data_IF_739551143185
#
_entry.id   IF_739551143185
#
_cell.length_a   1.000
_cell.length_b   1.000
_cell.length_c   1.000
_cell.angle_alpha   90.00
_cell.angle_beta   90.00
_cell.angle_gamma   90.00
#
_symmetry.space_group_name_H-M   'P 1'
#
loop_
_entity.id
_entity.type
_entity.pdbx_description
1 polymer ?
#
# COMPACT_ATOMS: atom_id res chain seq x y z
N UNK A 1 15.35 0.50 -14.55
CA UNK A 1 14.72 0.35 -13.77
C UNK A 1 16.20 -0.28 -12.83
N UNK A 2 17.13 -1.20 -13.41
CA UNK A 2 17.29 -1.97 -12.69
C UNK A 2 19.49 -1.05 -12.81
N UNK A 3 20.35 -2.03 -13.56
CA UNK A 3 21.63 -1.47 -14.15
C UNK A 3 21.85 -0.22 -14.14
N UNK A 4 21.10 0.92 -15.39
CA UNK A 4 21.25 1.81 -15.73
C UNK A 4 20.79 2.85 -14.73
N UNK A 5 19.97 2.80 -13.58
CA UNK A 5 18.92 3.60 -12.85
C UNK A 5 19.48 4.86 -12.46
N UNK A 6 20.88 4.55 -11.86
CA UNK A 6 21.75 5.55 -11.42
C UNK A 6 22.15 6.51 -12.33
N UNK A 7 22.27 6.32 -13.14
CA UNK A 7 22.73 6.69 -14.39
C UNK A 7 21.62 8.06 -14.62
N UNK A 8 20.45 6.97 -14.94
CA UNK A 8 19.07 7.82 -15.58
C UNK A 8 18.78 8.49 -14.36
N UNK A 9 18.86 8.55 -13.26
CA UNK A 9 18.31 10.09 -11.90
C UNK A 9 19.67 10.69 -12.19
N UNK A 10 20.93 10.43 -12.42
CA UNK A 10 22.01 11.31 -12.27
C UNK A 10 21.17 12.64 -14.08
N UNK A 11 20.47 12.02 -14.87
CA UNK A 11 20.16 12.62 -16.00
C UNK A 11 19.54 13.52 -15.59
N UNK A 12 18.15 12.58 -15.00
CA UNK A 12 16.78 13.52 -14.73
C UNK A 12 17.26 14.60 -13.28
N UNK A 13 18.54 14.69 -12.52
CA UNK A 13 18.45 15.46 -11.82
C UNK A 13 19.40 16.62 -12.65
N UNK A 14 19.99 16.64 -14.00
CA UNK A 14 21.38 17.50 -14.34
C UNK A 14 20.13 18.44 -15.30
N UNK A 15 18.89 18.94 -15.44
CA UNK A 15 18.27 19.95 -15.61
C UNK A 15 18.35 20.60 -16.70
N UNK A 16 19.16 19.42 -17.54
CA UNK A 16 19.36 19.43 -19.51
C UNK A 16 18.39 18.99 -19.93
N UNK A 17 17.70 19.45 -21.03
CA UNK A 17 16.94 18.61 -21.71
C UNK A 17 17.33 17.36 -22.38
N UNK A 18 17.30 16.57 -21.85
CA UNK A 18 17.59 15.03 -21.93
C UNK A 18 16.26 14.36 -22.15
N UNK A 19 16.14 14.02 -23.27
CA UNK A 19 14.72 12.83 -23.29
C UNK A 19 15.22 11.51 -23.09
N UNK A 20 14.24 10.99 -22.13
CA UNK A 20 14.70 9.64 -22.04
C UNK A 20 13.25 8.41 -21.85
N UNK A 21 13.10 7.80 -23.17
CA UNK A 21 12.16 6.90 -23.53
C UNK A 21 12.74 5.46 -22.65
N UNK A 22 11.31 5.08 -21.42
CA UNK A 22 11.86 3.85 -21.06
C UNK A 22 10.49 2.69 -21.70
N UNK A 23 11.43 1.81 -22.56
CA UNK A 23 9.93 0.90 -22.86
C UNK A 23 10.12 -0.19 -22.11
N UNK A 24 8.72 -0.21 -21.25
CA UNK A 24 9.10 -1.19 -19.85
C UNK A 24 8.13 -2.69 -20.45
N UNK A 25 9.02 -3.37 -20.57
CA UNK A 25 8.32 -4.86 -20.96
C UNK A 25 8.47 -5.78 -19.61
N UNK A 26 8.62 -5.31 -18.31
CA UNK A 26 8.41 -5.69 -16.97
C UNK A 26 9.74 -7.16 -17.21
N UNK A 27 10.37 -7.21 -18.11
CA UNK A 27 11.30 -8.40 -18.20
C UNK A 27 12.78 -7.66 -18.77
N UNK A 28 13.49 -8.44 -18.84
CA UNK A 28 14.67 -8.59 -19.65
C UNK A 28 14.07 -9.43 -20.69
N UNK A 29 13.39 -8.90 -21.86
CA UNK A 29 13.22 -9.42 -23.30
C UNK A 29 14.42 -10.49 -23.93
N UNK A 30 15.37 -9.24 -23.89
CA UNK A 30 16.25 -9.70 -24.76
C UNK A 30 17.65 -11.25 -24.46
N UNK A 31 16.93 -11.31 -23.63
CA UNK A 31 17.97 -12.22 -22.45
C UNK A 31 17.14 -13.36 -22.23
N UNK A 32 15.60 -13.47 -22.80
CA UNK A 32 14.71 -14.65 -22.62
C UNK A 32 13.94 -14.66 -21.24
N UNK A 33 13.53 -13.27 -20.71
CA UNK A 33 12.71 -13.06 -20.04
C UNK A 33 13.29 -13.32 -18.19
N UNK A 34 14.44 -12.38 -17.91
CA UNK A 34 14.84 -12.41 -16.87
C UNK A 34 14.10 -11.87 -16.15
N UNK A 35 13.97 -11.71 -14.60
CA UNK A 35 13.11 -10.67 -13.31
C UNK A 35 14.32 -8.78 -13.71
N UNK A 36 12.90 -8.38 -12.97
CA UNK A 36 13.90 -7.16 -12.98
C UNK A 36 12.97 -6.44 -12.07
N UNK A 37 13.22 -5.17 -11.69
CA UNK A 37 12.43 -4.57 -10.42
C UNK A 37 11.13 -4.12 -11.16
N UNK A 38 10.84 -3.58 -12.56
CA UNK A 38 9.50 -2.91 -13.14
C UNK A 38 8.94 -4.16 -13.41
N UNK A 39 8.48 -5.62 -12.61
CA UNK A 39 7.91 -6.44 -12.56
C UNK A 39 6.97 -6.66 -11.60
N UNK A 40 6.06 -7.40 -11.39
CA UNK A 40 4.87 -7.34 -10.53
C UNK A 40 5.04 -8.86 -9.37
N UNK A 41 4.48 -8.13 -8.52
CA UNK A 41 4.41 -9.68 -7.36
C UNK A 41 3.56 -10.59 -8.05
N UNK A 42 4.22 -11.63 -7.67
CA UNK A 42 3.98 -13.06 -8.43
C UNK A 42 4.43 -13.28 -9.63
N UNK A 43 5.03 -12.16 -10.37
CA UNK A 43 5.46 -12.86 -11.82
C UNK A 43 6.05 -13.67 -11.92
N UNK A 44 5.86 -14.82 -12.49
CA UNK A 44 7.13 -15.27 -13.00
C UNK A 44 8.07 -15.31 -13.77
N UNK A 45 9.27 -15.67 -13.42
CA UNK A 45 10.27 -15.09 -14.63
C UNK A 45 11.63 -15.80 -14.44
N UNK A 46 12.48 -16.05 -15.35
CA UNK A 46 13.46 -15.95 -15.10
C UNK A 46 14.36 -15.75 -13.91
N UNK A 47 15.07 -16.40 -12.61
CA UNK A 47 15.17 -15.99 -11.61
C UNK A 47 14.20 -15.76 -10.43
N UNK A 48 13.28 -15.63 -10.94
CA UNK A 48 12.02 -15.42 -10.03
C UNK A 48 10.95 -16.81 -10.27
N UNK A 49 11.18 -18.17 -10.15
CA UNK A 49 10.34 -18.99 -10.25
C UNK A 49 8.87 -19.26 -9.59
N UNK A 50 7.94 -20.47 -9.99
CA UNK A 50 7.01 -20.24 -9.54
C UNK A 50 7.68 -22.39 -8.79
N UNK A 51 7.19 -22.11 -7.36
CA UNK A 51 7.69 -23.31 -6.55
C UNK A 51 7.22 -23.30 -4.87
N UNK A 52 7.50 -24.24 -4.37
CA UNK A 52 6.89 -24.37 -2.92
C UNK A 52 7.26 -23.01 -2.11
N UNK A 53 8.65 -22.64 -2.29
CA UNK A 53 8.83 -21.81 -0.91
C UNK A 53 9.36 -20.15 -1.80
N UNK A 54 8.94 -19.93 -3.11
CA UNK A 54 8.58 -18.91 -3.73
C UNK A 54 7.49 -18.94 -4.44
N UNK A 55 6.77 -18.12 -4.98
CA UNK A 55 5.72 -17.92 -6.04
C UNK A 55 5.92 -16.42 -6.78
N UNK A 56 7.23 -16.44 -7.19
CA UNK A 56 7.34 -15.78 -8.06
C UNK A 56 8.00 -14.36 -7.41
N UNK A 57 8.18 -13.41 -8.07
CA UNK A 57 8.71 -11.99 -7.79
C UNK A 57 8.08 -11.32 -6.42
N UNK A 58 8.69 -11.11 -5.36
CA UNK A 58 8.13 -11.10 -4.07
C UNK A 58 8.14 -9.79 -3.52
N UNK A 59 8.99 -8.76 -4.03
CA UNK A 59 9.39 -7.35 -4.08
C UNK A 59 8.28 -6.92 -4.79
N UNK A 60 7.64 -5.45 -4.61
CA UNK A 60 6.55 -4.66 -5.30
C UNK A 60 7.36 -4.26 -6.28
N UNK A 61 6.62 -3.79 -7.20
CA UNK A 61 7.10 -3.13 -8.67
C UNK A 61 7.93 -2.10 -8.10
N UNK A 62 9.03 -1.65 -8.88
CA UNK A 62 9.86 0.14 -8.88
C UNK A 62 8.80 0.96 -9.73
N UNK A 63 8.25 2.01 -9.13
CA UNK A 63 7.60 2.71 -9.87
C UNK A 63 8.64 3.88 -10.30
N UNK A 64 8.94 3.46 -11.44
CA UNK A 64 10.21 4.97 -11.85
C UNK A 64 9.71 5.97 -12.25
N UNK A 65 8.02 6.25 -12.89
CA UNK A 65 7.65 7.48 -13.06
C UNK A 65 7.51 8.55 -12.07
N UNK A 66 7.25 7.61 -10.77
CA UNK A 66 7.18 8.54 -9.63
C UNK A 66 8.59 8.84 -9.04
N UNK A 67 9.61 8.08 -8.98
CA UNK A 67 10.79 8.56 -9.07
C UNK A 67 11.73 9.15 -10.23
N UNK A 68 10.98 9.39 -11.36
CA UNK A 68 11.13 10.38 -11.84
C UNK A 68 10.51 11.60 -11.40
N UNK A 69 9.46 11.86 -11.04
CA UNK A 69 8.65 12.95 -10.64
C UNK A 69 9.47 13.79 -9.08
N UNK A 70 9.60 12.43 -8.57
CA UNK A 70 10.62 12.73 -6.86
C UNK A 70 11.99 13.84 -7.39
N UNK A 71 12.67 13.68 -9.08
CA UNK A 71 12.77 14.89 -9.54
C UNK A 71 12.60 16.23 -10.10
N UNK A 72 11.72 16.75 -9.35
CA UNK A 72 11.06 17.76 -9.05
C UNK A 72 11.54 18.66 -10.55
N UNK A 73 11.88 18.99 -10.85
CA UNK A 73 12.66 20.01 -12.43
C UNK A 73 12.26 18.86 -13.79
N UNK A 74 11.80 17.46 -13.47
CA UNK A 74 11.34 16.47 -14.55
C UNK A 74 10.23 16.26 -15.12
N UNK A 75 9.97 16.73 -16.55
CA UNK A 75 8.66 15.98 -17.11
C UNK A 75 8.58 14.62 -17.05
N UNK A 76 7.44 14.41 -16.72
CA UNK A 76 7.00 12.74 -16.47
C UNK A 76 5.92 12.73 -17.48
N UNK A 77 5.70 11.78 -18.22
CA UNK A 77 4.80 10.85 -19.59
C UNK A 77 4.73 9.42 -18.94
N UNK A 78 4.02 8.67 -18.18
CA UNK A 78 3.85 7.32 -18.26
C UNK A 78 2.20 7.06 -19.20
N UNK A 79 2.36 6.04 -20.21
CA UNK A 79 1.37 5.69 -21.24
C UNK A 79 1.25 4.81 -21.70
N UNK A 80 0.28 4.34 -22.37
CA UNK A 80 0.85 3.38 -23.00
C UNK A 80 0.26 3.22 -24.80
N UNK A 81 0.36 2.86 -25.75
CA UNK A 81 0.01 2.40 -26.78
C UNK A 81 -1.71 2.25 -27.47
N UNK A 82 -2.30 2.23 -26.45
CA UNK A 82 -3.91 2.20 -26.12
C UNK A 82 -4.64 3.24 -26.17
N UNK A 83 -3.76 4.04 -25.75
CA UNK A 83 -4.02 5.29 -25.87
C UNK A 83 -3.20 6.48 -26.49
N UNK A 84 -3.79 6.58 -27.85
CA UNK A 84 -2.67 7.09 -28.84
C UNK A 84 -3.03 8.75 -28.51
N UNK A 85 -3.83 8.92 -28.06
CA UNK A 85 -4.23 10.89 -27.42
C UNK A 85 -3.58 11.20 -26.67
N UNK A 86 -3.61 10.54 -25.18
CA UNK A 86 -2.84 11.01 -24.01
C UNK A 86 -1.32 10.32 -24.53
N UNK A 87 -0.54 9.61 -25.47
CA UNK A 87 0.72 9.29 -25.74
C UNK A 87 1.13 10.27 -26.31
N UNK A 88 0.84 10.41 -27.38
CA UNK A 88 1.18 11.78 -28.56
C UNK A 88 1.48 13.09 -27.97
N UNK A 89 0.41 13.61 -27.38
CA UNK A 89 -0.11 14.66 -26.92
C UNK A 89 1.12 14.97 -25.44
N UNK A 90 1.23 13.91 -24.79
CA UNK A 90 2.19 14.14 -23.33
C UNK A 90 3.63 14.02 -24.11
N UNK A 91 4.06 13.35 -25.53
CA UNK A 91 4.96 13.40 -26.54
C UNK A 91 5.40 14.30 -27.16
N UNK A 92 4.56 15.52 -27.49
CA UNK A 92 4.93 16.56 -27.89
C UNK A 92 5.20 17.54 -26.43
N UNK A 93 4.25 17.41 -26.07
CA UNK A 93 4.95 18.11 -24.65
C UNK A 93 5.80 18.27 -23.97
N UNK A 94 6.48 16.79 -23.95
CA UNK A 94 7.75 16.56 -22.96
C UNK A 94 8.95 16.90 -23.86
N UNK A 95 8.34 16.55 -25.55
CA UNK A 95 9.69 17.14 -26.58
C UNK A 95 9.96 18.65 -26.40
N UNK A 96 9.17 19.52 -26.34
CA UNK A 96 8.79 20.87 -26.05
C UNK A 96 9.68 21.10 -24.59
N UNK A 97 9.81 20.37 -24.00
CA UNK A 97 10.31 21.01 -22.84
C UNK A 97 12.00 20.98 -22.72
N UNK A 98 12.43 22.48 -22.21
CA UNK A 98 13.45 22.71 -21.66
C UNK A 98 14.48 22.20 -20.61
N UNK A 99 13.77 21.06 -20.29
CA UNK A 99 14.14 20.22 -19.19
C UNK A 99 14.41 18.79 -19.10
N UNK A 100 14.60 18.03 -18.51
CA UNK A 100 14.75 16.48 -18.60
C UNK A 100 13.07 15.92 -18.70
N UNK A 101 13.22 15.16 -19.35
CA UNK A 101 11.95 14.54 -19.66
C UNK A 101 11.81 13.17 -20.11
N UNK A 102 10.95 12.25 -18.78
CA UNK A 102 11.36 10.72 -18.43
C UNK A 102 9.45 10.55 -19.52
N UNK A 103 9.91 9.44 -20.31
CA UNK A 103 8.77 8.79 -20.94
C UNK A 103 8.59 7.67 -20.54
N UNK A 104 7.60 6.80 -19.75
CA UNK A 104 7.97 5.48 -19.33
C UNK A 104 6.10 4.95 -19.76
N UNK A 105 6.72 4.14 -21.14
CA UNK A 105 5.88 3.34 -21.57
C UNK A 105 5.53 1.91 -21.60
N UNK A 106 4.10 1.20 -21.45
CA UNK A 106 4.29 0.26 -21.04
C UNK A 106 4.00 -0.81 -22.56
N UNK A 107 4.63 -1.41 -23.01
CA UNK A 107 4.87 -2.54 -23.72
C UNK A 107 5.17 -3.87 -23.44
N UNK A 108 3.99 -4.68 -24.14
CA UNK A 108 3.44 -5.99 -23.81
C UNK A 108 4.20 -6.73 -24.82
N UNK A 109 5.22 -7.42 -23.99
CA UNK A 109 6.14 -8.09 -24.57
C UNK A 109 5.84 -9.86 -24.87
N UNK A 110 5.43 -10.25 -26.02
CA UNK A 110 4.59 -11.58 -26.88
C UNK A 110 5.27 -12.84 -25.74
N UNK A 111 6.38 -13.26 -26.26
CA UNK A 111 6.97 -14.08 -25.77
C UNK A 111 6.82 -14.35 -24.26
N UNK A 112 7.66 -13.39 -23.47
CA UNK A 112 7.70 -13.59 -21.88
C UNK A 112 6.29 -12.89 -21.35
N UNK A 113 5.29 -12.17 -21.50
CA UNK A 113 4.16 -12.45 -21.40
C UNK A 113 3.51 -13.68 -21.31
N UNK A 114 3.70 -14.26 -22.41
CA UNK A 114 2.98 -15.92 -23.07
C UNK A 114 1.78 -15.47 -23.62
N UNK A 115 1.19 -13.97 -24.43
CA UNK A 115 0.26 -13.15 -25.08
C UNK A 115 0.34 -13.67 -26.89
N UNK A 116 -0.22 -13.96 -27.16
CA UNK A 116 -0.60 -13.93 -28.84
C UNK A 116 -0.19 -12.20 -29.43
N UNK A 117 0.59 -12.60 -30.67
CA UNK A 117 1.27 -11.55 -31.43
C UNK A 117 0.85 -10.44 -31.81
N UNK A 118 -1.12 -10.76 -31.70
CA UNK A 118 -1.76 -9.41 -32.24
C UNK A 118 -2.47 -9.07 -30.96
N UNK A 119 -2.09 -9.18 -29.48
CA UNK A 119 -2.63 -8.83 -28.00
C UNK A 119 -2.08 -7.52 -27.93
N UNK A 120 -1.24 -7.12 -28.37
CA UNK A 120 -0.34 -5.79 -27.60
C UNK A 120 -1.38 -4.69 -27.00
N UNK A 121 -2.09 -4.24 -28.56
CA UNK A 121 -3.42 -3.25 -27.70
C UNK A 121 -4.34 -3.46 -26.86
N UNK A 122 -4.42 -4.68 -26.73
CA UNK A 122 -5.49 -5.12 -25.77
C UNK A 122 -5.08 -5.02 -24.37
N UNK A 123 -3.92 -5.99 -24.28
CA UNK A 123 -2.94 -5.66 -23.06
C UNK A 123 -2.91 -4.93 -22.60
N UNK A 124 -2.59 -3.57 -23.49
CA UNK A 124 -2.22 -2.40 -22.65
C UNK A 124 -3.10 -1.76 -22.39
N UNK A 125 -4.55 -1.77 -22.85
CA UNK A 125 -5.74 -1.63 -22.91
C UNK A 125 -6.35 -2.21 -21.27
N UNK A 126 -6.14 -3.58 -21.09
CA UNK A 126 -6.74 -4.46 -19.93
C UNK A 126 -5.14 -4.05 -18.62
N UNK A 127 -4.39 -3.40 -19.04
CA UNK A 127 -3.02 -2.90 -18.09
C UNK A 127 -3.68 -1.56 -17.49
N UNK A 128 -3.96 -1.03 -18.18
CA UNK A 128 -4.63 0.53 -17.55
C UNK A 128 -5.84 0.32 -17.05
N UNK A 129 -6.77 0.23 -17.18
CA UNK A 129 -8.33 -0.83 -17.13
C UNK A 129 -7.94 -1.43 -15.29
N UNK A 130 -6.92 -2.29 -15.56
CA UNK A 130 -7.00 -3.16 -14.13
C UNK A 130 -5.76 -2.67 -13.33
N UNK A 131 -5.50 -1.14 -13.17
CA UNK A 131 -4.71 -0.60 -12.10
C UNK A 131 -3.07 -0.98 -12.46
N UNK A 132 -3.03 -1.89 -13.36
CA UNK A 132 -1.50 -2.67 -13.28
C UNK A 132 -0.64 -1.68 -13.86
N UNK A 133 -1.37 -0.68 -14.95
CA UNK A 133 -0.35 0.67 -15.60
C UNK A 133 -0.58 1.60 -15.40
N UNK A 134 -1.63 2.39 -14.39
CA UNK A 134 -2.46 3.71 -14.65
C UNK A 134 -1.68 4.57 -15.53
N UNK A 135 -2.25 5.64 -16.17
CA UNK A 135 -1.58 6.73 -17.31
C UNK A 135 -1.16 7.95 -16.24
N UNK A 136 -0.50 8.79 -16.25
CA UNK A 136 -0.39 10.04 -15.76
C UNK A 136 0.20 10.58 -16.19
N UNK A 137 0.11 11.96 -16.69
CA UNK A 137 1.78 13.00 -16.39
C UNK A 137 2.06 13.80 -15.10
N UNK A 138 2.88 14.17 -15.18
CA UNK A 138 3.63 15.41 -14.05
C UNK A 138 4.46 16.25 -14.80
N UNK A 139 3.97 17.91 -14.94
CA UNK A 139 4.34 18.65 -15.37
C UNK A 139 5.03 19.65 -14.55
N UNK A 140 6.18 20.10 -13.90
CA UNK A 140 6.65 20.99 -13.28
C UNK A 140 6.55 22.62 -13.67
N UNK A 141 5.94 22.38 -14.61
CA UNK A 141 5.51 23.71 -15.56
C UNK A 141 4.12 24.66 -15.16
N UNK A 142 3.06 23.48 -14.30
CA UNK A 142 1.73 23.47 -14.18
C UNK A 142 1.50 24.84 -12.79
N UNK A 143 2.51 24.43 -11.74
CA UNK A 143 2.50 24.82 -10.48
C UNK A 143 3.77 24.26 -9.73
N UNK A 144 3.27 24.55 -8.13
CA UNK A 144 4.54 24.41 -7.08
C UNK A 144 4.18 23.51 -6.48
N UNK A 145 2.59 22.96 -6.06
CA UNK A 145 2.08 21.78 -5.43
C UNK A 145 2.11 20.26 -5.91
N UNK A 146 2.45 19.04 -5.61
CA UNK A 146 2.44 17.78 -6.59
C UNK A 146 0.95 18.24 -7.12
N UNK A 147 -0.17 18.32 -6.37
CA UNK A 147 -1.83 18.56 -7.13
C UNK A 147 -2.09 18.97 -8.26
N UNK A 148 -1.48 20.14 -8.34
CA UNK A 148 -1.28 21.23 -10.07
C UNK A 148 -0.97 20.58 -10.85
N UNK A 149 0.65 19.98 -10.45
CA UNK A 149 1.59 19.26 -11.30
C UNK A 149 0.78 18.08 -12.16
N UNK A 150 0.18 17.56 -10.89
CA UNK A 150 0.21 15.62 -11.30
C UNK A 150 -0.93 15.59 -12.25
N UNK A 151 -1.57 15.15 -13.50
CA UNK A 151 -2.98 14.49 -14.05
C UNK A 151 -2.83 13.49 -14.21
N UNK A 152 -4.28 12.66 -13.57
CA UNK A 152 -4.47 11.59 -13.97
C UNK A 152 -5.62 10.97 -14.81
N UNK A 153 -6.20 12.28 -15.91
CA UNK A 153 -7.58 12.26 -16.51
C UNK A 153 -7.27 11.59 -17.43
N UNK A 154 -6.21 10.89 -17.83
CA UNK A 154 -5.97 9.68 -18.99
C UNK A 154 -6.56 8.59 -18.50
N UNK A 155 -6.87 8.27 -17.46
CA UNK A 155 -7.47 7.04 -16.62
C UNK A 155 -9.25 6.86 -16.92
N UNK A 156 -9.45 5.50 -16.82
CA UNK A 156 -11.04 5.53 -16.61
C UNK A 156 -11.40 5.36 -15.49
N UNK A 157 -13.02 5.39 -14.64
CA UNK A 157 -13.16 5.76 -13.22
C UNK A 157 -12.68 6.20 -12.70
N UNK A 158 -12.19 7.56 -12.36
CA UNK A 158 -11.27 8.30 -11.24
C UNK A 158 -11.83 7.67 -10.26
N UNK A 159 -13.16 7.89 -9.87
CA UNK A 159 -13.21 7.75 -8.61
C UNK A 159 -13.45 6.05 -7.83
N UNK A 160 -13.40 5.37 -8.25
CA UNK A 160 -13.69 3.97 -8.65
C UNK A 160 -12.01 3.11 -8.20
N UNK A 161 -11.65 2.24 -7.49
CA UNK A 161 -10.74 1.61 -7.26
C UNK A 161 -10.31 0.82 -8.64
N UNK A 162 -11.17 0.35 -8.85
CA UNK A 162 -12.00 -0.60 -10.80
C UNK A 162 -12.71 -0.36 -11.69
N UNK A 163 -12.23 -0.09 -12.86
CA UNK A 163 -13.36 0.15 -13.93
C UNK A 163 -14.28 -1.22 -13.55
N UNK A 164 -15.30 -0.90 -14.09
CA UNK A 164 -16.58 -2.34 -14.40
C UNK A 164 -16.49 -2.83 -16.03
N UNK A 165 -16.48 -4.35 -16.15
CA UNK A 165 -16.60 -4.73 -17.70
C UNK A 165 -18.06 -5.74 -17.23
N UNK A 166 -18.27 -5.95 -18.63
CA UNK A 166 -19.87 -6.41 -18.62
C UNK A 166 -19.44 -8.25 -19.18
N UNK A 167 -19.46 -9.03 -18.99
CA UNK A 167 -19.27 -10.42 -18.92
C UNK A 167 -20.66 -11.59 -19.68
N UNK A 168 -20.67 -11.80 -20.78
CA UNK A 168 -21.39 -12.50 -21.16
C UNK A 168 -21.54 -14.18 -20.76
N UNK A 169 -22.74 -14.77 -20.57
CA UNK A 169 -22.42 -16.16 -20.39
C UNK A 169 -23.85 -16.97 -20.88
N UNK A 170 -23.89 -18.22 -20.52
CA UNK A 170 -25.24 -19.35 -21.00
C UNK A 170 -25.39 -20.06 -19.61
N UNK A 171 -26.29 -20.23 -19.32
CA UNK A 171 -27.06 -21.04 -17.90
C UNK A 171 -28.31 -20.57 -17.73
N UNK A 172 -28.91 -22.21 -17.99
CA UNK A 172 -29.61 -23.09 -17.92
C UNK A 172 -30.86 -23.18 -19.51
N UNK A 173 -29.19 -22.64 -20.81
CA UNK A 173 -29.51 -22.18 -22.23
C UNK A 173 -29.87 -21.07 -22.45
N UNK A 174 -30.32 -19.92 -21.53
CA UNK A 174 -30.20 -18.61 -21.56
C UNK A 174 -28.81 -17.77 -22.00
N UNK A 175 -29.14 -16.91 -22.55
CA UNK A 175 -27.84 -16.18 -22.15
C UNK A 175 -27.98 -14.76 -21.06
N UNK A 176 -27.32 -14.89 -20.46
CA UNK A 176 -27.19 -13.38 -19.41
C UNK A 176 -25.24 -12.80 -19.31
N UNK A 177 -25.56 -11.54 -18.72
CA UNK A 177 -24.65 -10.96 -18.51
C UNK A 177 -24.67 -10.48 -17.11
N UNK A 178 -23.20 -9.90 -16.61
CA UNK A 178 -22.82 -9.60 -15.26
C UNK A 178 -22.08 -8.71 -15.38
N UNK A 179 -22.20 -7.77 -14.41
CA UNK A 179 -21.13 -6.97 -14.76
C UNK A 179 -20.02 -6.88 -13.33
N UNK A 180 -18.89 -7.07 -13.30
CA UNK A 180 -17.98 -7.48 -12.82
C UNK A 180 -16.94 -5.96 -12.79
N UNK A 181 -15.80 -5.76 -11.40
CA UNK A 181 -15.03 -5.03 -11.43
C UNK A 181 -13.51 -5.47 -12.03
N UNK A 182 -12.87 -4.94 -13.23
CA UNK A 182 -11.85 -5.23 -13.73
C UNK A 182 -10.51 -5.23 -13.26
N UNK A 183 -10.20 -6.17 -11.74
CA UNK A 183 -8.84 -6.11 -10.93
C UNK A 183 -8.12 -6.22 -11.66
N UNK A 184 -6.43 -5.83 -10.92
CA UNK A 184 -5.56 -6.46 -11.82
C UNK A 184 -5.33 -8.41 -11.67
N UNK A 185 -6.03 -9.15 -10.93
CA UNK A 185 -6.09 -10.81 -11.38
C UNK A 185 -6.89 -10.69 -12.77
N UNK A 186 -7.62 -10.12 -12.89
CA UNK A 186 -8.65 -10.64 -14.53
C UNK A 186 -7.52 -9.82 -15.40
N UNK A 187 -6.54 -8.66 -15.36
CA UNK A 187 -5.20 -8.88 -16.33
C UNK A 187 -4.57 -10.04 -16.11
N UNK A 188 -3.77 -10.03 -15.03
CA UNK A 188 -2.96 -11.42 -14.32
C UNK A 188 -3.29 -12.75 -15.19
N UNK A 189 -4.89 -13.06 -15.23
CA UNK A 189 -4.91 -14.44 -15.91
C UNK A 189 -4.98 -14.68 -17.08
N UNK A 190 -5.09 -13.05 -18.14
CA UNK A 190 -4.49 -13.17 -19.34
C UNK A 190 -3.20 -13.37 -20.07
N UNK A 191 -2.40 -13.47 -18.50
CA UNK A 191 -1.08 -13.82 -19.09
C UNK A 191 -0.16 -15.07 -18.58
N UNK A 192 0.55 -15.69 -19.18
CA UNK A 192 1.09 -17.02 -19.00
C UNK A 192 1.78 -16.98 -17.92
N UNK A 193 2.66 -15.45 -17.58
CA UNK A 193 3.21 -15.32 -16.70
C UNK A 193 3.13 -15.23 -14.87
N UNK A 194 1.48 -14.98 -14.55
CA UNK A 194 0.88 -15.35 -13.64
C UNK A 194 0.55 -16.83 -13.72
N UNK A 195 -0.03 -17.72 -14.56
CA UNK A 195 -0.79 -18.43 -15.16
C UNK A 195 -1.02 -19.37 -13.58
N UNK A 196 0.03 -19.83 -13.08
CA UNK A 196 0.45 -20.70 -11.92
C UNK A 196 -0.13 -20.18 -10.80
N UNK A 197 -1.08 -19.46 -10.79
CA UNK A 197 -1.46 -18.50 -9.45
C UNK A 197 -2.71 -19.06 -9.61
N UNK A 198 -3.31 -19.28 -10.52
CA UNK A 198 -4.76 -19.56 -10.68
C UNK A 198 -5.36 -21.15 -10.78
N UNK A 199 -6.56 -21.51 -10.31
CA UNK A 199 -6.99 -22.95 -10.12
C UNK A 199 -8.57 -22.92 -10.68
N UNK A 200 -9.37 -23.83 -10.83
CA UNK A 200 -10.14 -24.33 -11.82
C UNK A 200 -10.65 -24.49 -10.65
N UNK A 201 -11.59 -23.99 -9.90
CA UNK A 201 -12.52 -24.71 -8.89
C UNK A 201 -13.70 -25.47 -9.80
N UNK A 202 -13.54 -26.79 -9.68
CA UNK A 202 -14.82 -27.98 -9.56
C UNK A 202 -16.04 -27.48 -9.45
N UNK A 203 -17.45 -27.78 -10.33
CA UNK A 203 -18.59 -26.66 -9.79
C UNK A 203 -19.09 -27.39 -8.58
N UNK A 204 -19.07 -29.01 -8.46
CA UNK A 204 -19.32 -29.44 -7.05
C UNK A 204 -18.75 -29.51 -5.84
N UNK A 205 -17.44 -28.58 -5.76
CA UNK A 205 -16.69 -27.66 -4.71
C UNK A 205 -17.34 -26.18 -4.17
N UNK A 206 -18.40 -25.63 -5.16
CA UNK A 206 -18.73 -24.28 -4.72
C UNK A 206 -19.60 -24.24 -3.69
N UNK A 207 -19.06 -23.27 -2.87
CA UNK A 207 -19.57 -23.12 -1.54
C UNK A 207 -19.81 -21.28 -1.10
N UNK A 208 -20.10 -21.21 0.10
CA UNK A 208 -20.44 -19.82 0.65
C UNK A 208 -19.19 -19.54 1.10
N UNK A 209 -17.92 -19.64 1.06
CA UNK A 209 -16.83 -19.69 1.67
C UNK A 209 -15.75 -19.01 0.45
N UNK A 210 -16.15 -19.13 -0.73
CA UNK A 210 -15.96 -18.99 -2.07
C UNK A 210 -16.72 -17.58 -2.59
N UNK A 211 -15.78 -16.51 -2.27
CA UNK A 211 -16.47 -14.85 -2.71
C UNK A 211 -15.47 -14.24 -3.83
N UNK A 212 -16.25 -13.07 -4.79
CA UNK A 212 -15.80 -12.92 -5.28
C UNK A 212 -14.94 -11.93 -4.66
N UNK A 213 -13.41 -11.58 -5.78
CA UNK A 213 -12.29 -11.58 -5.68
C UNK A 213 -12.19 -9.67 -5.08
N UNK A 214 -13.09 -8.73 -5.68
CA UNK A 214 -13.28 -7.65 -4.90
C UNK A 214 -13.94 -7.53 -3.93
N UNK A 215 -14.92 -8.37 -3.47
CA UNK A 215 -15.24 -8.20 -2.52
C UNK A 215 -14.48 -8.65 -1.69
N UNK A 216 -13.74 -9.76 -1.67
CA UNK A 216 -12.42 -9.79 -0.60
C UNK A 216 -11.34 -9.02 -0.43
N UNK A 217 -11.07 -8.12 -1.57
CA UNK A 217 -10.46 -6.99 -0.92
C UNK A 217 -11.05 -5.60 -0.05
N UNK A 218 -12.56 -5.52 -0.02
CA UNK A 218 -12.87 -4.93 0.65
C UNK A 218 -13.01 -5.39 2.24
N UNK A 219 -12.67 -6.47 2.47
CA UNK A 219 -13.08 -7.32 4.12
C UNK A 219 -11.45 -7.22 4.66
N UNK A 220 -11.73 -6.57 5.86
CA UNK A 220 -11.14 -6.75 6.72
C UNK A 220 -9.75 -7.78 7.14
N UNK A 221 -8.65 -7.81 8.04
CA UNK A 221 -7.96 -9.02 7.30
C UNK A 221 -8.42 -10.47 8.66
N UNK A 222 -9.12 -9.76 9.99
CA UNK A 222 -9.69 -10.96 10.51
C UNK A 222 -11.06 -11.49 9.63
N UNK A 223 -11.45 -10.88 8.71
CA UNK A 223 -12.71 -11.72 8.57
C UNK A 223 -12.56 -12.43 6.59
N UNK A 224 -11.22 -12.17 6.45
CA UNK A 224 -10.89 -12.82 5.30
C UNK A 224 -10.16 -14.16 5.64
N UNK A 225 -9.89 -14.70 7.19
CA UNK A 225 -9.83 -15.91 7.44
C UNK A 225 -10.89 -17.30 6.96
N UNK A 226 -10.53 -18.37 6.07
CA UNK A 226 -11.55 -19.23 5.70
C UNK A 226 -12.31 -18.96 4.35
N UNK A 227 -11.86 -17.82 3.89
CA UNK A 227 -12.58 -17.55 2.62
C UNK A 227 -11.56 -17.76 1.85
N UNK A 228 -12.03 -17.98 0.40
CA UNK A 228 -11.46 -18.23 -0.75
C UNK A 228 -11.50 -17.50 -2.30
N UNK A 229 -10.79 -16.44 -2.07
CA UNK A 229 -11.23 -15.04 -3.33
C UNK A 229 -11.30 -16.00 -4.65
N UNK A 230 -12.22 -15.55 -5.74
CA UNK A 230 -12.27 -15.99 -7.05
C UNK A 230 -12.17 -15.11 -7.65
N UNK A 231 -12.29 -14.93 -9.23
CA UNK A 231 -12.46 -14.06 -10.40
C UNK A 231 -13.40 -15.16 -11.54
N UNK A 232 -14.08 -14.59 -11.92
CA UNK A 232 -15.24 -14.99 -13.11
C UNK A 232 -14.60 -15.39 -14.39
N UNK A 233 -14.32 -16.75 -15.27
CA UNK A 233 -13.98 -16.87 -16.35
C UNK A 233 -14.78 -17.80 -17.06
N UNK A 234 -15.11 -17.10 -18.23
CA UNK A 234 -15.95 -17.99 -19.49
C UNK A 234 -15.47 -18.76 -20.13
N UNK A 235 -15.84 -19.73 -20.49
CA UNK A 235 -15.02 -21.35 -21.48
C UNK A 235 -15.76 -20.33 -22.79
N UNK A 236 -15.05 -21.52 -23.91
CA UNK A 236 -15.41 -21.19 -25.23
C UNK A 236 -16.79 -21.42 -25.83
N UNK A 237 -17.57 -22.42 -24.69
CA UNK A 237 -19.22 -22.53 -24.68
C UNK A 237 -19.69 -21.96 -23.68
N UNK A 238 -19.52 -20.82 -23.61
CA UNK A 238 -19.94 -19.36 -22.62
C UNK A 238 -20.61 -20.28 -21.64
N UNK A 239 -19.94 -21.13 -20.87
CA UNK A 239 -19.71 -21.58 -19.06
C UNK A 239 -18.69 -21.11 -17.94
N UNK A 240 -19.91 -20.86 -17.30
CA UNK A 240 -18.56 -19.71 -16.17
C UNK A 240 -18.04 -21.37 -15.27
N UNK A 241 -17.03 -20.58 -15.14
CA UNK A 241 -16.12 -20.97 -14.11
C UNK A 241 -15.58 -19.94 -12.86
N UNK A 242 -15.49 -20.41 -12.03
CA UNK A 242 -15.03 -19.87 -10.65
C UNK A 242 -13.17 -20.44 -10.91
N UNK A 243 -12.72 -18.72 -11.19
CA UNK A 243 -11.18 -18.96 -11.03
C UNK A 243 -10.69 -19.04 -9.35
N UNK A 244 -10.03 -19.78 -8.99
CA UNK A 244 -9.45 -19.25 -7.26
C UNK A 244 -8.07 -18.72 -7.89
N UNK A 245 -8.28 -17.71 -6.85
CA UNK A 245 -6.63 -17.16 -6.89
C UNK A 245 -6.00 -17.15 -5.98
N UNK A 246 -4.56 -17.32 -6.05
CA UNK A 246 -3.45 -17.43 -5.09
C UNK A 246 -3.35 -16.24 -4.33
N UNK A 247 -2.83 -16.21 -2.66
CA UNK A 247 -2.76 -14.90 -1.93
C UNK A 247 -1.85 -14.30 -2.54
N UNK A 248 -0.59 -14.43 -3.45
CA UNK A 248 0.32 -13.78 -3.74
C UNK A 248 -0.58 -12.57 -5.02
N UNK A 249 -1.69 -13.25 -5.71
CA UNK A 249 -1.99 -12.12 -6.84
C UNK A 249 -3.05 -11.48 -6.11
N UNK A 250 -3.76 -11.80 -5.32
CA UNK A 250 -4.62 -10.69 -4.27
C UNK A 250 -3.43 -9.58 -3.65
N UNK A 251 -2.56 -10.32 -2.89
CA UNK A 251 -1.03 -9.50 -2.59
C UNK A 251 -0.96 -8.35 -3.86
N UNK A 252 -0.72 -8.36 -4.70
CA UNK A 252 -0.19 -7.79 -6.40
C UNK A 252 -1.80 -7.15 -6.53
N UNK A 253 -3.12 -7.50 -5.96
CA UNK A 253 -4.30 -6.93 -6.32
C UNK A 253 -4.25 -5.21 -5.20
N UNK A 254 -4.13 -5.69 -4.07
CA UNK A 254 -3.61 -4.82 -2.72
C UNK A 254 -3.28 -3.84 -3.36
N UNK A 255 -1.23 -3.90 -3.37
CA UNK A 255 -0.76 -3.22 -4.48
C UNK A 255 -0.84 -2.49 -4.79
N UNK A 256 -1.67 -2.70 -6.28
CA UNK A 256 -1.80 -1.84 -7.02
C UNK A 256 -3.63 -0.98 -7.05
N UNK A 257 -4.05 -1.28 -6.36
CA UNK A 257 -5.58 -0.57 -5.37
C UNK A 257 -4.59 0.78 -4.65
N UNK A 258 -3.80 0.20 -3.28
CA UNK A 258 -3.07 1.17 -2.59
C UNK A 258 -2.23 1.94 -3.63
N UNK A 259 -1.83 1.24 -5.12
CA UNK A 259 -1.06 2.62 -5.87
C UNK A 259 -1.87 3.41 -6.53
N UNK A 260 -2.91 3.18 -6.85
CA UNK A 260 -3.68 3.78 -7.18
C UNK A 260 -4.66 4.98 -6.77
N UNK A 261 -4.55 4.20 -5.37
CA UNK A 261 -5.21 5.67 -4.30
C UNK A 261 -3.64 6.60 -3.93
N UNK A 262 -2.86 5.95 -3.81
CA UNK A 262 -1.64 7.01 -3.65
C UNK A 262 -1.59 8.12 -4.89
N UNK A 263 -1.48 7.59 -6.04
CA UNK A 263 -1.61 8.27 -7.33
C UNK A 263 -2.86 9.34 -7.09
N UNK A 264 -3.71 9.29 -6.40
CA UNK A 264 -5.31 9.66 -6.50
C UNK A 264 -5.09 11.24 -5.59
N UNK A 265 -4.31 10.72 -4.31
CA UNK A 265 -3.84 11.71 -3.06
C UNK A 265 -3.03 12.71 -4.10
N UNK A 266 -1.60 12.42 -4.69
CA UNK A 266 -1.22 12.94 -5.23
C UNK A 266 -1.55 14.17 -6.79
N UNK A 267 -2.35 13.48 -7.21
CA UNK A 267 -3.58 14.19 -7.79
C UNK A 267 -4.29 15.50 -7.57
N UNK A 268 -4.74 15.31 -5.97
CA UNK A 268 -5.57 15.93 -4.86
C UNK A 268 -6.64 15.79 -5.35
N UNK A 269 -7.59 14.21 -6.21
CA UNK A 269 -8.04 14.04 -5.91
C UNK A 269 -9.60 13.13 -4.33
N UNK A 270 -8.31 12.97 -3.36
CA UNK A 270 -8.85 12.24 -2.44
C UNK A 270 -9.17 13.10 -1.83
N UNK A 271 -8.71 15.17 -1.89
CA UNK A 271 -8.99 16.20 -1.05
C UNK A 271 -10.75 16.22 -1.41
N UNK A 272 -11.67 15.73 -0.67
CA UNK A 272 -12.92 15.83 -0.37
C UNK A 272 -13.04 17.85 -0.33
N UNK A 273 -13.53 18.81 -1.03
CA UNK A 273 -13.45 19.70 -1.09
C UNK A 273 -14.01 20.21 0.39
N UNK A 274 -13.22 20.29 1.72
CA UNK A 274 -14.00 21.01 2.83
C UNK A 274 -14.02 22.46 2.34
N UNK A 275 -15.31 22.82 2.07
CA UNK A 275 -15.84 24.08 1.98
C UNK A 275 -15.74 24.90 2.51
N UNK A 276 -15.19 26.14 2.99
CA UNK A 276 -15.14 26.85 3.97
C UNK A 276 -16.63 27.07 5.09
N UNK A 277 -17.17 26.86 4.10
CA UNK A 277 -18.61 26.83 4.56
C UNK A 277 -19.17 25.39 5.52
N UNK A 278 -18.41 24.30 5.24
CA UNK A 278 -18.35 23.16 5.70
C UNK A 278 -17.51 23.54 6.79
N UNK A 279 -16.34 24.07 7.05
CA UNK A 279 -15.61 24.24 8.39
C UNK A 279 -16.07 25.16 9.14
N UNK A 280 -16.72 26.43 9.09
CA UNK A 280 -17.52 27.50 9.03
C UNK A 280 -18.99 26.60 10.33
N UNK A 281 -19.41 26.06 9.43
CA UNK A 281 -20.69 25.23 9.77
C UNK A 281 -20.44 24.60 11.04
N UNK A 282 -19.40 23.50 10.92
CA UNK A 282 -19.14 22.16 12.01
C UNK A 282 -18.05 23.14 13.16
N UNK A 283 -17.87 24.43 12.70
CA UNK A 283 -17.46 25.44 14.13
C UNK A 283 -18.35 25.95 14.23
N UNK A 284 -19.54 26.26 13.91
CA UNK A 284 -20.55 27.17 14.72
C UNK A 284 -21.43 26.24 15.33
N UNK A 285 -21.61 24.77 14.80
CA UNK A 285 -22.05 23.93 15.81
C UNK A 285 -21.72 23.62 17.02
N UNK A 286 -20.25 23.64 16.98
CA UNK A 286 -19.09 23.24 18.10
C UNK A 286 -18.94 23.98 18.95
N UNK A 287 -18.97 25.54 18.75
CA UNK A 287 -18.97 26.98 19.21
C UNK A 287 -20.49 26.68 19.90
N UNK A 288 -21.37 26.23 19.18
CA UNK A 288 -22.89 26.37 19.88
C UNK A 288 -23.32 25.74 20.95
N UNK A 289 -22.57 24.57 20.66
CA UNK A 289 -22.68 22.79 21.40
C UNK A 289 -21.65 23.68 23.18
N UNK A 290 -20.56 23.99 22.80
CA UNK A 290 -19.72 24.58 23.78
C UNK A 290 -20.45 25.52 24.79
N UNK A 291 -20.91 26.65 24.21
CA UNK A 291 -22.22 27.57 24.70
C UNK A 291 -22.81 26.76 25.20
N UNK A 292 -24.21 26.07 24.71
CA UNK A 292 -24.98 25.97 25.62
C UNK A 292 -24.56 24.83 26.81
N UNK A 293 -23.62 24.22 26.39
CA UNK A 293 -22.73 22.94 27.82
C UNK A 293 -22.47 24.07 28.88
N UNK A 294 -21.70 25.53 28.45
CA UNK A 294 -21.47 26.10 29.16
C UNK A 294 -22.61 26.62 29.97
N UNK A 295 -23.49 27.20 29.72
CA UNK A 295 -24.75 27.73 29.95
C UNK A 295 -26.00 26.80 30.66
N UNK A 296 -26.08 25.35 30.32
CA UNK A 296 -26.24 24.36 31.64
C UNK A 296 -25.44 24.42 32.78
N UNK A 297 -24.13 24.39 32.63
CA UNK A 297 -22.71 24.86 34.16
C UNK A 297 -23.77 25.70 34.56
N UNK A 298 -23.82 27.08 33.72
CA UNK A 298 -24.15 28.17 34.42
C UNK A 298 -25.86 27.63 35.60
N UNK A 299 -26.33 27.04 34.68
CA UNK A 299 -27.96 26.98 35.54
C UNK A 299 -27.94 25.52 37.15
N UNK A 300 -26.65 25.24 36.07
CA UNK A 300 -26.41 24.03 37.14
C UNK A 300 -25.90 24.08 38.41
N UNK A 301 -25.65 25.64 39.11
CA UNK A 301 -25.18 25.77 40.78
C UNK A 301 -23.80 25.35 40.76
N UNK A 302 -22.84 25.89 40.03
CA UNK A 302 -21.50 25.37 40.22
C UNK A 302 -20.80 26.65 39.81
N UNK A 303 -20.11 27.13 41.22
CA UNK A 303 -19.07 28.47 41.44
C UNK A 303 -18.13 28.61 40.01
N UNK A 304 -18.02 29.88 39.88
CA UNK A 304 -17.48 30.76 39.00
C UNK A 304 -15.64 30.76 38.95
N UNK A 305 -14.85 30.09 38.51
CA UNK A 305 -13.94 30.51 38.42
C UNK A 305 -13.35 30.78 37.37
N UNK A 306 -13.57 32.12 36.70
CA UNK A 306 -13.18 32.72 35.17
C UNK A 306 -11.38 32.03 35.71
N UNK A 307 -11.03 31.11 35.07
CA UNK A 307 -9.34 31.45 34.84
C UNK A 307 -9.09 30.85 33.83
N UNK A 308 -8.76 32.26 32.33
CA UNK A 308 -8.05 31.83 31.63
C UNK A 308 -8.03 30.58 30.57
N UNK A 309 -8.61 30.96 29.20
CA UNK A 309 -8.39 29.77 28.06
C UNK A 309 -7.04 30.87 27.56
N UNK A 310 -6.16 30.09 27.37
CA UNK A 310 -4.94 30.69 26.10
C UNK A 310 -4.26 29.16 25.78
N UNK A 311 -4.59 28.58 24.80
CA UNK A 311 -3.58 27.62 24.27
C UNK A 311 -4.45 26.05 24.26
N UNK A 312 -4.66 24.98 23.46
CA UNK A 312 -4.21 25.07 22.06
C UNK A 312 -3.81 23.99 21.46
N UNK A 313 -4.83 22.96 21.53
CA UNK A 313 -4.13 21.34 21.10
C UNK A 313 -5.69 20.39 20.75
N UNK A 314 -5.79 20.32 19.68
CA UNK A 314 -6.31 19.10 18.76
C UNK A 314 -6.46 17.85 19.11
N UNK A 315 -6.88 17.28 19.93
CA UNK A 315 -6.68 15.88 19.70
C UNK A 315 -8.34 15.48 19.65
N UNK A 316 -8.31 14.95 18.32
CA UNK A 316 -9.08 14.06 17.99
C UNK A 316 -9.46 12.81 18.28
N UNK A 317 -10.67 12.92 19.89
CA UNK A 317 -10.67 11.20 20.07
C UNK A 317 -12.03 10.45 19.23
N UNK A 318 -11.67 9.39 18.53
CA UNK A 318 -13.14 8.19 17.87
C UNK A 318 -13.55 7.33 19.35
N UNK A 319 -14.53 6.52 19.03
CA UNK A 319 -15.28 6.89 20.65
C UNK A 319 -15.42 5.33 21.02
N UNK A 320 -16.52 5.46 22.56
CA UNK A 320 -16.13 4.22 23.07
C UNK A 320 -16.74 3.38 22.95
N UNK A 321 -16.71 2.22 23.11
CA UNK A 321 -18.49 1.01 23.07
C UNK A 321 -17.88 0.60 24.53
N UNK A 322 -18.98 0.58 25.23
CA UNK A 322 -18.80 0.07 26.69
C UNK A 322 -19.14 -1.50 27.42
N UNK A 323 -18.74 -1.90 28.09
CA UNK A 323 -19.60 -3.31 28.99
C UNK A 323 -18.50 -3.47 30.10
N UNK A 324 -19.01 -2.67 31.85
CA UNK A 324 -18.24 -3.09 32.83
C UNK A 324 -18.09 -3.66 33.56
N UNK A 325 -17.37 -3.87 34.62
CA UNK A 325 -17.23 -4.52 35.86
C UNK A 325 -16.11 -3.45 36.61
N UNK A 326 -16.34 -3.02 37.58
CA UNK A 326 -16.02 -1.98 38.47
C UNK A 326 -14.74 -2.26 39.90
N UNK A 327 -14.07 -1.63 40.55
CA UNK A 327 -13.30 -0.10 39.58
C UNK A 327 -12.05 -0.06 40.59
N UNK A 328 -10.46 0.78 39.94
CA UNK A 328 -9.50 1.17 40.43
C UNK A 328 -8.31 0.48 41.07
N UNK A 329 -7.17 1.16 40.94
CA UNK A 329 -6.70 2.43 40.26
C UNK A 329 -5.21 2.74 39.41
N UNK A 330 -4.45 3.16 38.87
CA UNK A 330 -3.40 4.11 38.09
C UNK A 330 -2.40 3.07 36.75
N UNK A 331 -2.97 3.73 35.77
CA UNK A 331 -1.99 4.20 34.57
C UNK A 331 -0.82 2.45 33.69
N UNK A 332 -1.29 2.81 32.94
CA UNK A 332 -0.87 0.80 32.64
C UNK A 332 0.55 0.55 32.42
N UNK A 333 1.00 0.01 32.92
CA UNK A 333 2.26 -1.12 33.02
C UNK A 333 2.20 -1.88 31.37
N UNK A 334 3.19 -1.31 30.69
CA UNK A 334 3.29 -2.82 29.22
C UNK A 334 4.91 -3.65 29.93
N UNK A 335 4.39 -4.67 29.74
CA UNK A 335 5.35 -5.48 29.49
C UNK A 335 6.32 -5.41 28.19
N UNK A 336 7.57 -5.79 28.70
CA UNK A 336 8.88 -5.97 27.78
C UNK A 336 8.33 -6.58 27.03
N UNK A 337 9.06 -6.62 25.45
CA UNK A 337 8.76 -7.91 24.75
C UNK A 337 10.29 -7.77 23.78
N UNK A 338 10.56 -8.91 23.02
CA UNK A 338 11.30 -8.85 21.74
C UNK A 338 11.31 -9.63 20.46
N UNK A 339 11.10 -9.27 18.86
CA UNK A 339 10.51 -9.16 18.44
C UNK A 339 12.04 -11.09 17.80
N UNK A 340 11.45 -11.90 18.51
CA UNK A 340 12.60 -12.77 17.99
C UNK A 340 13.19 -13.53 16.91
N UNK A 341 12.00 -13.22 16.23
CA UNK A 341 12.64 -13.94 15.03
C UNK A 341 13.61 -12.84 14.28
N UNK A 342 13.93 -11.94 14.12
CA UNK A 342 14.55 -10.76 14.05
C UNK A 342 15.92 -10.95 14.83
N UNK A 343 15.85 -11.22 15.71
CA UNK A 343 16.89 -11.40 16.62
C UNK A 343 18.33 -11.95 15.58
N UNK A 344 19.36 -11.22 15.64
CA UNK A 344 20.60 -11.26 15.30
C UNK A 344 21.75 -11.95 16.16
N UNK A 345 21.10 -12.40 17.11
CA UNK A 345 22.12 -13.26 18.17
C UNK A 345 23.68 -12.50 18.42
N UNK A 346 23.92 -11.21 18.30
CA UNK A 346 24.44 -10.95 19.04
C UNK A 346 25.17 -11.11 20.41
N UNK A 347 24.76 -11.57 21.50
CA UNK A 347 24.85 -11.61 22.76
C UNK A 347 24.70 -10.05 23.64
N UNK A 348 25.06 -8.81 23.08
CA UNK A 348 24.80 -7.18 23.43
C UNK A 348 23.93 -7.77 24.45
N UNK A 349 22.42 -8.30 24.53
CA UNK A 349 21.34 -7.77 25.46
C UNK A 349 21.64 -9.14 26.84
N UNK A 350 21.83 -9.91 26.41
CA UNK A 350 22.94 -11.18 27.25
C UNK A 350 23.87 -11.26 28.06
N UNK A 351 24.76 -10.26 28.01
CA UNK A 351 25.75 -9.80 28.60
C UNK A 351 25.64 -8.51 29.17
N UNK A 352 24.56 -7.83 28.89
CA UNK A 352 24.03 -6.51 29.67
C UNK A 352 23.54 -7.53 30.94
N UNK A 353 22.64 -7.81 30.70
CA UNK A 353 21.73 -8.57 31.76
C UNK A 353 21.13 -10.22 31.89
N UNK A 354 21.94 -11.09 32.17
CA UNK A 354 21.81 -12.66 31.87
C UNK A 354 20.66 -12.62 32.97
N UNK A 355 19.77 -11.85 33.71
CA UNK A 355 18.85 -12.27 34.26
C UNK A 355 17.28 -11.91 33.69
N UNK A 356 17.61 -11.21 33.05
CA UNK A 356 16.70 -10.46 32.09
C UNK A 356 16.15 -11.33 30.25
N UNK A 357 17.41 -11.79 29.70
CA UNK A 357 17.80 -12.14 28.87
C UNK A 357 18.24 -13.49 29.00
N UNK A 358 17.67 -14.34 27.82
CA UNK A 358 18.30 -15.72 27.48
C UNK A 358 18.15 -16.16 26.25
N UNK A 359 18.70 -17.03 25.70
CA UNK A 359 18.53 -17.80 24.18
C UNK A 359 17.26 -18.84 24.62
N UNK A 360 16.63 -18.75 23.53
CA UNK A 360 15.82 -19.94 23.37
C UNK A 360 16.55 -21.17 22.04
N UNK A 361 16.08 -22.46 22.63
CA UNK A 361 16.56 -23.33 21.35
C UNK A 361 17.30 -23.10 20.19
N UNK A 362 16.57 -21.98 19.33
CA UNK A 362 16.93 -21.43 18.17
C UNK A 362 18.24 -20.36 18.11
N UNK A 363 18.39 -20.23 19.31
CA UNK A 363 19.89 -19.37 19.52
C UNK A 363 19.56 -18.05 19.23
N UNK A 364 17.96 -17.48 19.64
CA UNK A 364 17.66 -16.70 19.42
C UNK A 364 16.78 -15.73 21.15
N UNK A 365 17.14 -14.22 20.97
CA UNK A 365 17.01 -13.63 22.55
C UNK A 365 15.88 -13.52 22.70
N UNK A 366 15.40 -14.35 24.26
CA UNK A 366 13.61 -13.93 24.50
C UNK A 366 14.25 -13.61 26.17
N UNK A 367 12.80 -12.76 26.46
CA UNK A 367 12.95 -12.31 28.18
C UNK A 367 12.50 -13.30 28.87
N UNK A 368 13.50 -13.58 30.19
CA UNK A 368 13.49 -14.95 30.84
C UNK A 368 13.10 -14.24 31.64
N UNK A 369 12.90 -12.94 32.48
CA UNK A 369 12.26 -12.20 33.36
C UNK A 369 12.53 -10.50 33.41
N UNK A 370 10.90 -9.91 32.73
CA UNK A 370 10.93 -8.50 32.91
C UNK A 370 11.75 -7.45 34.48
N UNK A 371 11.47 -8.30 35.15
CA UNK A 371 12.10 -8.06 36.85
C UNK A 371 13.31 -8.54 37.26
N UNK A 372 14.00 -8.85 36.57
CA UNK A 372 15.35 -9.49 36.84
C UNK A 372 16.29 -8.55 37.13
N UNK A 373 16.06 -7.14 36.82
CA UNK A 373 16.83 -6.19 37.13
C UNK A 373 16.14 -4.56 36.99
N UNK A 374 16.86 -3.44 36.66
CA UNK A 374 15.85 -2.13 36.79
C UNK A 374 15.51 -1.78 35.32
N UNK A 375 14.44 -1.26 35.02
CA UNK A 375 14.39 -1.07 33.82
C UNK A 375 15.31 -0.58 32.54
N UNK A 376 16.29 0.41 33.68
CA UNK A 376 17.31 0.81 33.02
C UNK A 376 18.20 -0.22 31.90
N UNK A 377 18.20 -1.08 32.44
CA UNK A 377 18.72 -2.36 31.47
C UNK A 377 17.90 -2.62 30.33
N UNK A 378 16.62 -2.74 30.28
CA UNK A 378 15.37 -2.90 29.42
C UNK A 378 16.23 -1.77 28.34
N UNK A 379 15.68 -0.16 28.74
CA UNK A 379 16.00 0.40 27.99
C UNK A 379 18.11 0.64 27.16
N UNK A 380 18.65 0.60 27.78
CA UNK A 380 20.08 -0.05 27.45
C UNK A 380 20.51 -1.31 26.58
N UNK A 381 19.23 -2.33 26.41
CA UNK A 381 19.48 -3.24 25.85
C UNK A 381 19.05 -3.11 24.35
N UNK A 382 17.88 -2.05 24.22
CA UNK A 382 16.87 -1.69 22.82
C UNK A 382 18.18 -0.63 22.59
N UNK A 383 18.98 0.37 23.21
CA UNK A 383 19.59 1.15 22.74
C UNK A 383 20.98 0.62 21.87
N UNK A 384 21.20 -0.56 22.46
CA UNK A 384 22.57 -1.45 22.02
C UNK A 384 21.99 -2.88 20.69
N UNK A 385 20.79 -2.95 21.12
CA UNK A 385 20.62 -3.86 19.84
C UNK A 385 20.36 -3.42 18.31
N UNK A 386 21.47 -3.92 17.37
CA UNK A 386 22.11 -3.98 16.43
C UNK A 386 21.25 -3.97 15.41
N UNK A 387 19.98 -5.66 16.14
CA UNK A 387 18.84 -5.27 15.05
C UNK A 387 17.50 -4.61 15.50
N UNK A 388 17.25 -3.85 16.52
CA UNK A 388 16.54 -2.69 17.15
C UNK A 388 14.99 -3.76 17.29
N UNK A 389 15.35 -5.03 18.04
CA UNK A 389 14.21 -6.09 18.11
C UNK A 389 13.81 -6.29 19.35
N UNK A 390 14.33 -4.99 20.06
CA UNK A 390 14.03 -5.35 21.88
C UNK A 390 13.21 -3.98 22.31
N UNK A 391 11.99 -3.63 23.06
CA UNK A 391 10.84 -3.41 23.40
C UNK A 391 11.10 -2.94 24.63
N UNK A 392 11.72 -1.98 25.09
CA UNK A 392 11.58 -1.79 26.77
C UNK A 392 10.17 -1.95 27.76
N UNK A 393 8.64 -1.76 27.14
CA UNK A 393 7.49 -1.62 27.47
C UNK A 393 7.48 0.09 28.32
N UNK A 394 6.81 0.14 29.43
CA UNK A 394 6.28 0.84 30.28
C UNK A 394 6.91 0.55 31.28
N UNK A 395 7.29 0.60 32.61
CA UNK A 395 8.27 -0.01 33.63
C UNK A 395 6.70 -0.16 34.45
N UNK A 396 6.77 -0.97 35.60
CA UNK A 396 6.15 -1.70 36.48
C UNK A 396 6.22 -0.57 37.93
N UNK A 397 7.41 -0.36 38.36
CA UNK A 397 8.03 0.06 39.49
C UNK A 397 8.60 1.81 38.82
N UNK A 398 7.75 2.95 38.99
CA UNK A 398 8.17 4.44 38.66
C UNK A 398 9.03 4.72 39.93
N UNK A 399 9.33 4.16 40.48
CA UNK A 399 9.82 4.91 41.88
C UNK A 399 11.49 5.28 41.82
N UNK A 400 12.38 5.08 40.87
CA UNK A 400 13.48 5.44 40.25
C UNK A 400 13.62 6.93 39.71
N UNK A 401 14.41 7.65 40.51
CA UNK A 401 14.32 9.10 40.17
C UNK A 401 14.61 9.33 38.73
N UNK A 402 15.21 8.75 37.86
CA UNK A 402 14.94 8.82 36.20
C UNK A 402 14.17 8.19 35.51
N UNK A 403 13.08 7.37 36.26
CA UNK A 403 12.27 7.04 35.26
C UNK A 403 11.32 7.62 33.89
N UNK A 404 10.98 8.83 34.13
CA UNK A 404 10.69 9.55 33.34
C UNK A 404 11.60 10.05 31.89
N UNK A 405 12.80 10.41 32.43
CA UNK A 405 14.00 10.13 31.29
C UNK A 405 14.31 9.07 30.74
N UNK A 406 14.06 7.48 31.73
CA UNK A 406 14.26 5.79 30.82
C UNK A 406 12.78 5.91 29.78
N UNK A 407 11.73 6.35 30.26
CA UNK A 407 10.06 6.00 29.26
C UNK A 407 10.68 6.79 28.07
N UNK A 408 10.85 7.83 28.22
CA UNK A 408 11.29 9.32 27.15
C UNK A 408 12.25 8.28 26.00
N UNK A 409 13.37 7.82 26.80
CA UNK A 409 14.68 7.16 25.76
C UNK A 409 13.79 5.25 25.43
N UNK A 410 13.23 5.02 25.89
CA UNK A 410 12.29 3.68 25.58
C UNK A 410 11.09 4.07 24.43
N UNK A 411 10.63 5.32 24.38
CA UNK A 411 9.31 5.59 23.38
C UNK A 411 9.56 4.85 22.02
N UNK A 412 10.74 5.83 21.81
CA UNK A 412 11.45 5.42 19.76
C UNK A 412 11.44 3.50 19.83
N UNK A 413 11.46 3.13 20.79
CA UNK A 413 11.47 1.21 20.92
C UNK A 413 10.75 0.99 20.97
N UNK A 414 9.51 1.26 21.67
CA UNK A 414 8.32 0.65 21.60
C UNK A 414 7.36 0.95 20.95
#
# INVERSE_FOLDING_TARGET
>A
YDIGFQNLSRALASGKPIKTLVVDTQVYSNTGGQACTSGFIGQISDMAQYGKAIQGKQEPRKEIGLLGMAHRNTFVLQSTIAHPSHMIEGFIHGLKQRRPALFNLYSSCQPEHGIGDDMSSQQAKLAVESRAYPLFTYDPEKGLTPDECFDLSGNPALETAWPNYTVKYREGGRDREMTLPLTFADFAITEVRFRKHFRVAPADTWNEKMIPLAEFLELEEPDRAGRFPYIWSVDKAMRLSRLLVDRTIVESCEDRANFWTMLKSLAGLDRAEISEEAIEERVRADVAGKIAAGLVRLAGGGDVSLAASAEGGVATAAPAAAGEAAPAPNGDWIAPWIDTPECTACDECIKLNPKIFEYNADKKAVIKNATGGPYEDLVKAAERCTARVIHPGLPKDRSAKNVDDLIQRAEKFN
#
